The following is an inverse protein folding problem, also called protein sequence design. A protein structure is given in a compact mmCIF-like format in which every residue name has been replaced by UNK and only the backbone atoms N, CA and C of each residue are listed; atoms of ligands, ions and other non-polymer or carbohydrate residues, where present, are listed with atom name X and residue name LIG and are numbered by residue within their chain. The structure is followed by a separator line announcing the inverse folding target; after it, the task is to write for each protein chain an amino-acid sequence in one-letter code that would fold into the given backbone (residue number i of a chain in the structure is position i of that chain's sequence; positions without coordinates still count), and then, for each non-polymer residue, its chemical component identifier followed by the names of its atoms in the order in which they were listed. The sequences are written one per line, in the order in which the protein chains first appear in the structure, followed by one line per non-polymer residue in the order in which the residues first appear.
data_IF_064361145186
#
_entry.id   IF_064361145186
#
_cell.length_a   1.000
_cell.length_b   1.000
_cell.length_c   1.000
_cell.angle_alpha   90.00
_cell.angle_beta   90.00
_cell.angle_gamma   90.00
#
_symmetry.space_group_name_H-M   'P 1'
#
loop_
_entity.id
_entity.type
_entity.pdbx_description
1 polymer ?
#
# COMPACT_ATOMS: atom_id res chain seq x y z
N UNK A 1 -3.20 -9.23 -10.25
CA UNK A 1 -4.21 -8.28 -9.27
C UNK A 1 -4.32 -7.19 -10.08
N UNK A 2 -4.72 -5.96 -9.35
CA UNK A 2 -4.99 -4.65 -10.22
C UNK A 2 -3.23 -4.30 -10.41
N UNK A 3 -2.26 -4.10 -8.81
CA UNK A 3 -1.26 -3.97 -8.76
C UNK A 3 -0.67 -5.10 -8.30
N UNK A 4 0.55 -5.53 -9.33
CA UNK A 4 1.10 -7.29 -8.69
C UNK A 4 2.60 -6.64 -7.42
N UNK A 5 2.52 -7.27 -6.68
CA UNK A 5 3.35 -7.60 -6.64
C UNK A 5 5.03 -7.11 -7.19
N UNK A 6 5.02 -7.63 -8.07
CA UNK A 6 6.85 -7.28 -8.68
C UNK A 6 6.55 -6.29 -9.31
N UNK A 7 5.59 -5.40 -9.35
CA UNK A 7 5.74 -4.10 -9.85
C UNK A 7 5.84 -2.84 -8.45
N UNK A 8 5.85 -3.45 -7.22
CA UNK A 8 6.76 -2.64 -5.57
C UNK A 8 8.00 -2.93 -6.76
N UNK A 9 9.21 -2.11 -6.45
CA UNK A 9 10.68 -2.07 -6.04
C UNK A 9 11.07 -1.75 -4.79
N UNK A 10 10.64 -1.12 -3.35
CA UNK A 10 10.90 -1.46 -2.54
C UNK A 10 9.54 -0.92 -1.33
N UNK A 11 9.79 -1.55 -0.31
CA UNK A 11 8.91 -1.70 0.73
C UNK A 11 9.66 -1.26 2.06
N UNK A 12 9.39 -0.61 2.75
CA UNK A 12 10.27 -0.29 4.09
C UNK A 12 9.45 -0.12 5.12
N UNK A 13 9.17 -0.75 6.56
CA UNK A 13 8.40 -0.16 7.88
C UNK A 13 8.98 1.03 8.25
N UNK A 14 8.11 2.08 8.74
CA UNK A 14 9.16 3.31 9.23
C UNK A 14 7.68 3.82 10.16
N UNK A 15 8.46 4.21 11.48
CA UNK A 15 7.55 4.39 12.46
C UNK A 15 7.16 6.22 12.17
N UNK A 16 5.84 6.27 11.98
CA UNK A 16 5.60 7.78 12.06
C UNK A 16 5.03 8.14 13.06
N UNK A 17 6.27 9.33 13.62
CA UNK A 17 6.47 10.35 14.63
C UNK A 17 5.16 11.58 14.26
N UNK A 18 4.64 11.29 12.79
CA UNK A 18 4.31 12.94 12.68
C UNK A 18 2.94 12.59 13.31
N UNK A 19 2.34 11.83 12.68
CA UNK A 19 0.79 11.88 12.74
C UNK A 19 0.16 11.33 13.73
N UNK A 20 1.16 10.16 14.71
CA UNK A 20 1.20 9.56 15.90
C UNK A 20 0.65 8.09 15.05
N UNK A 21 0.81 7.58 13.92
CA UNK A 21 0.03 6.71 13.65
C UNK A 21 0.93 5.11 14.09
N UNK A 22 1.94 5.21 14.53
CA UNK A 22 2.51 4.07 15.31
C UNK A 22 3.39 3.39 13.92
N UNK A 23 3.42 2.45 13.83
CA UNK A 23 4.57 1.74 12.61
C UNK A 23 3.43 1.84 11.07
N UNK A 24 4.28 2.05 10.39
CA UNK A 24 3.73 2.15 8.75
C UNK A 24 4.61 1.44 7.82
N UNK A 25 4.16 1.03 6.78
CA UNK A 25 4.55 0.28 5.80
C UNK A 25 4.50 1.56 4.12
N UNK A 26 5.82 2.10 4.25
CA UNK A 26 6.29 2.69 2.88
C UNK A 26 6.31 1.63 1.84
N UNK A 27 5.87 2.12 0.63
CA UNK A 27 5.54 1.18 -0.49
C UNK A 27 6.48 2.32 -1.77
N UNK A 28 7.48 1.72 -2.63
CA UNK A 28 7.64 2.32 -3.77
C UNK A 28 7.73 1.54 -4.98
N UNK A 29 6.73 1.92 -5.64
CA UNK A 29 6.53 1.25 -7.05
C UNK A 29 7.57 1.34 -8.33
N UNK A 30 7.81 0.55 -9.17
CA UNK A 30 8.36 0.54 -10.32
C UNK A 30 7.68 1.59 -11.07
N UNK A 31 8.29 1.88 -12.36
CA UNK A 31 8.01 3.04 -12.96
C UNK A 31 6.16 2.16 -13.96
N UNK A 32 6.15 1.35 -14.49
CA UNK A 32 4.76 0.35 -14.59
C UNK A 32 3.80 0.07 -13.63
N UNK A 33 4.31 -0.13 -12.40
CA UNK A 33 3.98 -0.37 -10.89
C UNK A 33 2.98 1.05 -10.94
N UNK A 34 3.94 2.10 -11.06
CA UNK A 34 3.18 3.87 -10.38
C UNK A 34 2.41 4.11 -11.51
N UNK A 35 2.35 3.79 -12.96
CA UNK A 35 1.29 4.32 -13.97
C UNK A 35 -0.05 3.62 -13.78
N UNK A 36 0.39 1.63 -13.15
CA UNK A 36 -1.43 1.37 -12.77
C UNK A 36 -1.76 1.64 -11.45
N UNK A 37 -1.03 1.92 -10.45
CA UNK A 37 -1.59 2.19 -9.27
C UNK A 37 -1.85 3.73 -8.82
N UNK A 38 -1.68 4.63 -10.29
CA UNK A 38 -2.25 6.16 -10.44
C UNK A 38 -3.61 5.42 -11.04
N UNK A 39 -3.28 4.28 -11.89
CA UNK A 39 -5.11 4.33 -12.81
C UNK A 39 -5.83 3.84 -12.23
N UNK A 40 -5.62 2.95 -11.00
CA UNK A 40 -6.46 2.00 -10.08
C UNK A 40 -6.71 3.05 -9.14
N UNK A 41 -6.30 3.83 -8.23
CA UNK A 41 -6.47 5.07 -7.40
C UNK A 41 -7.30 6.11 -7.51
N UNK A 42 -6.97 6.63 -9.21
CA UNK A 42 -8.15 7.45 -10.05
C UNK A 42 -9.35 7.03 -10.23
N UNK A 43 -9.35 5.51 -10.21
CA UNK A 43 -10.98 4.77 -10.69
C UNK A 43 -11.76 4.55 -8.56
N UNK A 44 -10.95 4.56 -8.31
CA UNK A 44 -11.00 3.71 -6.62
C UNK A 44 -12.02 5.11 -6.12
N UNK A 45 -11.05 6.35 -6.19
CA UNK A 45 -11.35 7.46 -5.59
C UNK A 45 -12.58 8.15 -6.32
N UNK A 46 -12.95 7.74 -7.15
CA UNK A 46 -14.47 8.15 -7.74
C UNK A 46 -15.40 7.45 -7.09
N UNK A 47 -15.64 6.21 -6.52
CA UNK A 47 -16.33 5.52 -5.82
C UNK A 47 -16.86 5.87 -4.45
N UNK A 48 -17.68 5.71 -3.73
CA UNK A 48 -18.46 5.85 -2.53
C UNK A 48 -17.99 4.75 -2.17
N UNK A 49 -17.16 4.61 -0.02
CA UNK A 49 -16.56 3.68 1.01
C UNK A 49 -18.12 2.97 0.54
N UNK A 50 -18.15 1.60 0.92
CA UNK A 50 -16.61 0.99 1.29
C UNK A 50 -15.84 0.76 -0.34
N UNK A 51 -16.12 0.84 -1.83
CA UNK A 51 -16.22 0.13 -2.98
C UNK A 51 -14.98 0.90 -3.81
N UNK A 52 -14.02 2.14 -2.51
CA UNK A 52 -13.16 3.13 -2.87
C UNK A 52 -11.77 2.63 -2.00
N UNK A 53 -11.60 1.50 -1.46
CA UNK A 53 -10.73 0.70 -1.11
C UNK A 53 -9.59 -0.18 -1.77
N UNK A 54 -8.69 0.11 -1.62
CA UNK A 54 -7.47 -0.59 -2.21
C UNK A 54 -6.94 -1.70 -1.08
N UNK A 55 -7.68 -3.03 -1.81
CA UNK A 55 -6.98 -4.29 -0.77
C UNK A 55 -5.82 -4.81 -0.83
N UNK A 56 -5.34 -5.03 0.00
CA UNK A 56 -3.72 -5.81 0.18
C UNK A 56 -4.20 -7.17 0.60
N UNK A 57 -3.75 -7.92 -0.29
CA UNK A 57 -4.03 -9.72 -0.37
C UNK A 57 -2.91 -10.04 0.11
N UNK A 58 -2.48 -10.96 0.98
CA UNK A 58 -1.03 -11.82 1.15
C UNK A 58 -1.36 -13.14 1.49
N UNK A 59 -1.12 -14.46 0.90
CA UNK A 59 -1.77 -15.71 1.22
C UNK A 59 -2.96 -15.82 1.11
N UNK A 60 -3.91 -14.99 -0.06
CA UNK A 60 -5.40 -14.76 -0.03
C UNK A 60 -6.06 -14.50 1.22
N UNK A 61 -5.16 -14.28 2.02
CA UNK A 61 -5.66 -12.94 3.53
C UNK A 61 -5.87 -11.58 2.93
N UNK A 62 -6.82 -10.85 3.49
CA UNK A 62 -6.43 -9.54 3.51
C UNK A 62 -5.75 -8.62 4.38
N UNK A 63 -4.62 -7.94 4.33
CA UNK A 63 -4.01 -7.40 5.50
C UNK A 63 -4.48 -6.30 5.92
N UNK A 64 -4.75 -5.34 4.25
CA UNK A 64 -5.03 -4.16 4.65
C UNK A 64 -6.13 -3.79 3.29
N UNK A 65 -6.88 -3.06 4.07
CA UNK A 65 -7.99 -2.17 3.13
C UNK A 65 -8.12 -0.64 2.98
N UNK A 66 -7.07 -0.06 2.68
CA UNK A 66 -6.85 1.95 3.24
C UNK A 66 -7.78 2.58 1.92
N UNK A 67 -8.23 3.53 2.52
CA UNK A 67 -9.50 4.11 1.78
C UNK A 67 -8.40 4.96 0.53
N UNK A 68 -9.40 5.11 -0.22
CA UNK A 68 -8.61 5.94 -1.56
C UNK A 68 -9.56 7.46 -1.70
N UNK A 69 -8.87 8.62 -1.92
CA UNK A 69 -9.58 9.96 -1.71
C UNK A 69 -9.22 10.35 -2.83
N UNK A 70 -8.40 10.19 -3.83
CA UNK A 70 -7.63 10.84 -4.50
C UNK A 70 -7.02 9.38 -5.53
N UNK A 71 -6.67 10.10 -7.07
CA UNK A 71 -5.18 9.55 -7.44
C UNK A 71 -3.87 9.97 -6.99
N UNK A 72 -3.41 8.56 -7.22
CA UNK A 72 -1.62 8.13 -6.58
C UNK A 72 -0.48 8.31 -7.65
N UNK A 73 -0.23 9.58 -8.23
CA UNK A 73 0.91 9.81 -8.98
C UNK A 73 2.52 9.62 -8.84
N UNK A 74 2.28 10.27 -8.02
CA UNK A 74 3.63 9.86 -7.18
C UNK A 74 4.31 8.54 -6.95
N UNK A 75 4.14 7.66 -7.71
CA UNK A 75 4.47 6.32 -7.21
C UNK A 75 4.73 5.61 -6.00
N UNK A 76 4.62 6.31 -4.59
CA UNK A 76 4.13 5.91 -3.55
C UNK A 76 3.18 5.97 -2.86
N UNK A 77 3.25 4.69 -2.07
CA UNK A 77 2.27 4.33 -0.70
C UNK A 77 2.46 4.20 0.31
N UNK A 78 1.76 4.78 1.54
CA UNK A 78 1.67 4.05 2.84
C UNK A 78 0.91 3.65 3.41
N UNK A 79 0.67 2.68 4.14
CA UNK A 79 -0.21 1.60 4.65
C UNK A 79 -0.04 2.17 5.88
N UNK A 80 -1.19 2.03 6.87
CA UNK A 80 -1.11 2.94 8.30
C UNK A 80 -2.35 1.20 8.58
N UNK A 81 -1.73 1.25 9.92
CA UNK A 81 -2.73 0.44 10.88
C UNK A 81 -2.27 0.39 11.73
N UNK A 82 -2.62 -0.15 13.11
CA UNK A 82 -2.28 -0.84 14.51
C UNK A 82 -1.36 -1.58 14.78
N UNK A 83 0.08 -1.59 13.91
CA UNK A 83 0.96 -2.61 13.86
C UNK A 83 1.53 -2.42 14.97
N UNK A 84 2.26 -3.59 15.31
CA UNK A 84 3.67 -3.09 15.90
C UNK A 84 4.79 -3.30 14.90
N UNK A 85 6.07 -3.50 15.60
CA UNK A 85 7.50 -3.30 14.95
C UNK A 85 7.82 -4.53 13.87
N UNK A 86 7.17 -5.39 14.66
CA UNK A 86 7.55 -7.08 14.36
C UNK A 86 6.26 -7.33 12.86
N UNK A 87 5.34 -6.37 12.87
CA UNK A 87 4.33 -7.25 11.92
C UNK A 87 4.58 -6.34 11.16
N UNK A 88 5.17 -4.91 11.32
CA UNK A 88 5.31 -3.92 9.61
C UNK A 88 6.61 -4.32 9.32
N UNK A 89 7.77 -5.00 10.32
CA UNK A 89 9.14 -4.87 9.23
C UNK A 89 8.43 -6.68 8.40
N UNK A 90 7.49 -7.49 8.97
CA UNK A 90 7.27 -8.85 8.05
C UNK A 90 6.46 -8.31 7.47
N UNK A 91 5.61 -7.12 7.16
CA UNK A 91 5.08 -7.12 5.57
C UNK A 91 5.78 -5.84 5.01
N UNK A 92 6.20 -5.33 5.23
CA UNK A 92 7.44 -4.73 4.09
C UNK A 92 8.53 -5.52 3.24
N UNK A 93 8.82 -6.88 4.58
CA UNK A 93 9.66 -8.06 3.75
C UNK A 93 8.49 -8.71 2.52
N UNK A 94 7.87 -9.32 3.11
CA UNK A 94 6.80 -9.63 2.22
C UNK A 94 6.34 -8.87 0.75
N UNK A 95 6.24 -7.20 1.00
CA UNK A 95 5.86 -6.77 0.01
C UNK A 95 7.26 -6.78 -0.81
N UNK A 96 8.44 -6.37 -0.54
CA UNK A 96 9.67 -6.48 -1.18
C UNK A 96 9.81 -8.13 -1.70
N UNK A 97 9.36 -9.05 -1.46
CA UNK A 97 10.18 -10.17 -1.66
C UNK A 97 8.98 -10.91 -2.43
N UNK A 98 7.55 -10.74 -2.61
CA UNK A 98 6.56 -10.93 -3.48
C UNK A 98 6.51 -9.92 -4.58
N UNK A 99 7.76 -9.36 -4.81
CA UNK A 99 8.05 -8.59 -5.89
C UNK A 99 9.25 -9.04 -6.85
#
# INVERSE_FOLDING_TARGET
AAVDGTEVDKADAVYNTQTAAGWTVTMKFTDKGSKKFADITGQLAQKQSPQNQFAIVLDNEVVSDPYVSQELTGGNAEISGSFDQEEAQGLANMLSYGA
#
